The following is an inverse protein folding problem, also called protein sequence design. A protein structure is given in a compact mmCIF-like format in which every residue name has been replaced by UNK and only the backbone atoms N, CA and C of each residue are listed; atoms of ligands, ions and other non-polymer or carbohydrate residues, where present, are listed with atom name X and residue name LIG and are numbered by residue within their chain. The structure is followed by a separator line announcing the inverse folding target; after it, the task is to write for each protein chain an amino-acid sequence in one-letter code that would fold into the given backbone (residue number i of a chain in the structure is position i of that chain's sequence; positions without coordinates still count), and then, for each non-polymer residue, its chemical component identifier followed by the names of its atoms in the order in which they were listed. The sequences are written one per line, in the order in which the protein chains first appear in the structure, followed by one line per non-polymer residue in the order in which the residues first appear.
data_IF_006371118541
#
_entry.id   IF_006371118541
#
_cell.length_a   1.000
_cell.length_b   1.000
_cell.length_c   1.000
_cell.angle_alpha   90.00
_cell.angle_beta   90.00
_cell.angle_gamma   90.00
#
_symmetry.space_group_name_H-M   'P 1'
#
loop_
_entity.id
_entity.type
_entity.pdbx_description
1 polymer ?
#
# COMPACT_ATOMS: atom_id res chain seq x y z
N UNK A 1 -6.09 8.05 -13.20
CA UNK A 1 -6.91 6.83 -12.82
C UNK A 1 -6.31 5.89 -14.14
N UNK A 2 -6.51 4.90 -13.17
CA UNK A 2 -5.13 4.04 -13.64
C UNK A 2 -6.31 3.34 -15.68
N UNK A 3 -5.01 2.62 -16.38
CA UNK A 3 -5.36 2.44 -17.35
C UNK A 3 -6.17 1.25 -17.96
N UNK A 4 -6.15 0.69 -16.54
CA UNK A 4 -6.85 -0.78 -16.51
C UNK A 4 -8.36 -0.91 -16.04
N UNK A 5 -9.10 0.59 -15.29
CA UNK A 5 -10.04 0.32 -14.55
C UNK A 5 -9.82 -0.19 -13.21
N UNK A 6 -8.78 -0.18 -12.97
CA UNK A 6 -8.80 -0.17 -11.49
C UNK A 6 -9.52 0.99 -10.18
N UNK A 7 -10.06 0.49 -9.85
CA UNK A 7 -10.65 1.48 -8.38
C UNK A 7 -9.93 1.00 -7.47
N UNK A 8 -9.04 2.46 -7.09
CA UNK A 8 -8.72 2.07 -5.82
C UNK A 8 -9.61 2.80 -4.35
N UNK A 9 -9.50 1.93 -3.15
CA UNK A 9 -10.58 2.43 -2.19
C UNK A 9 -9.44 2.54 -0.97
N UNK A 10 -10.41 2.57 0.02
CA UNK A 10 -10.10 2.82 1.43
C UNK A 10 -8.43 2.94 1.17
N UNK A 11 -8.18 4.51 0.85
CA UNK A 11 -6.93 5.09 0.73
C UNK A 11 -6.60 5.67 2.55
N UNK A 12 -4.72 5.58 2.74
CA UNK A 12 -4.94 5.85 3.61
C UNK A 12 -3.45 6.30 3.49
N UNK A 13 -2.98 7.33 4.07
CA UNK A 13 -1.77 8.45 3.91
C UNK A 13 -0.59 8.87 4.97
N UNK A 14 0.48 8.53 4.96
CA UNK A 14 1.05 9.08 6.31
C UNK A 14 2.70 9.52 6.00
N UNK A 15 3.09 10.33 6.46
CA UNK A 15 4.36 11.13 6.04
C UNK A 15 5.47 10.81 7.59
N UNK A 16 6.71 10.68 6.99
CA UNK A 16 7.54 10.44 8.04
C UNK A 16 8.42 11.86 8.03
N UNK A 17 8.38 12.25 7.55
CA UNK A 17 9.04 13.70 7.43
C UNK A 17 7.84 14.71 6.21
N UNK A 18 8.45 15.91 5.44
CA UNK A 18 7.80 16.74 4.79
C UNK A 18 8.06 16.79 2.81
N UNK A 19 9.15 15.87 3.26
CA UNK A 19 9.94 14.69 2.06
C UNK A 19 9.33 13.47 1.74
N UNK A 20 8.90 12.47 3.23
CA UNK A 20 8.89 11.24 2.61
C UNK A 20 7.72 10.86 3.33
N UNK A 21 6.45 10.60 2.64
CA UNK A 21 5.50 10.09 2.65
C UNK A 21 5.16 8.70 1.86
N UNK A 22 4.14 8.16 2.33
CA UNK A 22 3.38 6.84 1.43
C UNK A 22 1.98 7.17 1.66
N UNK A 23 1.66 6.40 0.54
CA UNK A 23 -0.17 6.56 0.22
C UNK A 23 -0.17 4.85 0.13
N UNK A 24 -1.32 4.57 0.66
CA UNK A 24 -2.08 2.76 0.79
C UNK A 24 -3.35 2.99 -0.05
N UNK A 25 -3.65 2.00 -0.71
CA UNK A 25 -5.05 1.78 -1.38
C UNK A 25 -5.22 0.10 -1.28
N UNK A 26 -6.24 -0.35 -1.53
CA UNK A 26 -6.95 -1.33 -2.04
C UNK A 26 -7.83 -1.03 -3.33
N UNK A 27 -7.50 -2.05 -4.39
CA UNK A 27 -7.49 -1.85 -5.67
C UNK A 27 -8.22 -3.39 -6.31
N UNK A 28 -9.99 -3.12 -6.93
CA UNK A 28 -10.34 -4.41 -7.45
C UNK A 28 -9.59 -4.22 -8.85
N UNK A 29 -8.96 -5.58 -9.64
CA UNK A 29 -8.94 -5.69 -10.42
C UNK A 29 -8.91 -7.11 -11.21
N UNK A 30 -9.01 -7.38 -12.40
CA UNK A 30 -9.61 -8.43 -12.88
C UNK A 30 -10.66 -9.80 -11.90
N UNK A 31 -11.17 -9.43 -10.72
CA UNK A 31 -12.23 -9.63 -9.88
C UNK A 31 -11.27 -10.12 -8.64
N UNK A 32 -9.94 -9.27 -8.34
CA UNK A 32 -9.08 -9.88 -7.26
C UNK A 32 -8.60 -8.27 -6.66
N UNK A 33 -9.41 -8.33 -5.55
CA UNK A 33 -8.75 -6.98 -4.10
C UNK A 33 -7.33 -7.54 -3.50
N UNK A 34 -6.60 -6.35 -3.79
CA UNK A 34 -4.98 -6.14 -3.71
C UNK A 34 -4.56 -5.29 -2.99
N UNK A 35 -3.88 -4.75 -1.98
CA UNK A 35 -3.31 -3.86 -1.25
C UNK A 35 -1.84 -3.72 -2.16
N UNK A 36 -1.78 -2.32 -2.56
CA UNK A 36 -0.69 -1.53 -2.78
C UNK A 36 -0.15 -0.13 -2.21
N UNK A 37 1.33 0.23 -2.41
CA UNK A 37 1.57 1.44 -1.74
C UNK A 37 2.54 2.24 -3.02
N UNK A 38 2.79 3.28 -2.84
CA UNK A 38 3.78 4.12 -3.32
C UNK A 38 4.44 4.74 -2.24
N UNK A 39 5.41 5.13 -2.78
CA UNK A 39 6.60 6.45 -1.70
C UNK A 39 6.31 7.49 -2.62
N UNK A 40 6.63 8.60 -1.90
CA UNK A 40 7.35 9.67 -2.49
C UNK A 40 8.72 10.14 -1.24
N UNK A 41 9.81 11.13 -2.30
CA UNK A 41 10.86 11.44 -1.16
C UNK A 41 11.37 12.91 -1.80
N UNK A 42 9.90 13.46 -2.46
CA UNK A 42 10.16 14.89 -2.62
C UNK A 42 9.04 15.65 -2.74
N UNK A 43 8.24 15.39 -1.70
CA UNK A 43 7.19 16.03 -0.78
C UNK A 43 5.78 15.96 -1.70
N UNK A 44 5.75 15.04 -2.59
CA UNK A 44 4.54 14.30 -3.36
C UNK A 44 4.79 14.88 -4.56
N UNK A 45 5.65 15.82 -5.20
CA UNK A 45 6.13 16.24 -6.43
C UNK A 45 5.73 14.65 -7.44
N UNK A 46 6.75 13.62 -7.07
CA UNK A 46 6.58 12.62 -7.75
C UNK A 46 6.28 11.18 -6.83
N UNK A 47 6.25 10.23 -7.20
CA UNK A 47 5.84 8.91 -6.75
C UNK A 47 6.15 7.87 -7.06
N UNK A 48 6.73 6.84 -6.58
CA UNK A 48 7.14 5.71 -7.29
C UNK A 48 6.25 5.02 -8.02
N UNK A 49 6.55 4.04 -9.06
CA UNK A 49 5.53 3.21 -9.45
C UNK A 49 4.78 2.15 -8.09
N UNK A 50 3.57 2.11 -8.34
CA UNK A 50 2.51 0.84 -7.69
C UNK A 50 3.45 -0.77 -6.95
N UNK A 51 3.44 -0.36 -5.68
CA UNK A 51 4.15 -2.03 -5.15
C UNK A 51 2.99 -2.76 -4.89
N UNK A 52 2.35 -3.78 -4.90
CA UNK A 52 1.49 -4.94 -4.25
C UNK A 52 2.51 -5.31 -3.19
N UNK A 53 1.48 -5.20 -1.79
CA UNK A 53 1.80 -5.54 -0.54
C UNK A 53 1.16 -6.87 -0.13
N UNK A 54 0.06 -7.33 -1.06
CA UNK A 54 -0.97 -8.43 -0.89
C UNK A 54 0.08 -9.63 -1.73
N UNK A 55 -0.49 -10.77 -1.62
CA UNK A 55 -0.34 -12.06 -2.02
C UNK A 55 -1.46 -12.08 -3.14
N UNK A 56 -0.61 -12.49 -4.32
CA UNK A 56 -1.26 -13.11 -5.81
C UNK A 56 -2.52 -14.46 -5.22
N UNK A 57 -3.98 -14.03 -5.63
CA UNK A 57 -4.82 -15.37 -5.04
C UNK A 57 -5.35 -14.95 -3.90
N UNK A 58 -5.33 -14.04 -3.05
CA UNK A 58 -5.91 -13.42 -2.18
C UNK A 58 -6.80 -12.05 -1.98
N UNK A 59 -7.81 -12.33 -1.17
CA UNK A 59 -8.10 -10.83 -1.22
C UNK A 59 -8.20 -10.10 -0.44
N UNK A 60 -6.94 -9.07 -0.03
CA UNK A 60 -6.86 -8.20 0.49
C UNK A 60 -7.35 -6.50 0.18
N UNK A 61 -7.89 -5.97 1.50
CA UNK A 61 -8.66 -4.96 2.09
C UNK A 61 -8.35 -4.56 2.89
N UNK A 62 -8.65 -3.00 2.83
CA UNK A 62 -8.80 -2.05 4.37
C UNK A 62 -7.40 -1.63 4.85
N UNK A 63 -6.73 -1.61 3.62
CA UNK A 63 -5.42 -1.52 4.21
C UNK A 63 -5.31 0.35 5.44
N UNK A 64 -3.97 0.52 6.34
CA UNK A 64 -4.13 1.04 7.47
C UNK A 64 -2.79 1.34 7.44
N UNK A 65 -2.06 2.68 7.37
CA UNK A 65 -0.73 3.25 7.12
C UNK A 65 -0.30 3.41 8.64
N UNK A 66 0.82 3.66 9.16
CA UNK A 66 1.17 3.73 9.96
C UNK A 66 2.70 4.46 10.27
N UNK A 67 3.26 5.68 10.26
CA UNK A 67 4.65 6.28 10.18
C UNK A 67 5.19 5.83 11.08
N UNK A 68 6.44 5.41 11.80
CA UNK A 68 7.35 4.91 12.69
C UNK A 68 8.87 5.71 12.46
N UNK A 69 9.17 5.17 12.86
CA UNK A 69 10.64 5.65 13.14
C UNK A 69 11.75 5.62 11.63
N UNK A 70 11.30 5.99 10.95
CA UNK A 70 12.41 5.78 9.81
C UNK A 70 11.61 4.58 8.17
N UNK A 71 10.39 4.49 9.42
CA UNK A 71 9.66 3.00 8.30
C UNK A 71 8.13 3.47 7.63
N UNK A 72 7.57 3.02 7.10
CA UNK A 72 6.04 2.25 7.27
C UNK A 72 5.70 1.18 7.80
N UNK A 73 4.59 1.19 8.72
CA UNK A 73 3.98 -0.27 9.20
C UNK A 73 2.74 -0.18 8.28
N UNK A 74 2.11 -1.08 7.21
CA UNK A 74 1.19 -1.05 6.88
C UNK A 74 0.58 -2.69 7.26
N UNK A 75 -1.14 -2.83 7.48
CA UNK A 75 -1.79 -3.46 8.37
C UNK A 75 -3.36 -3.47 6.84
N UNK A 76 -3.57 -4.94 6.89
CA UNK A 76 -5.04 -4.97 6.02
C UNK A 76 -5.61 -6.58 6.41
N UNK A 77 -6.44 -6.45 5.97
CA UNK A 77 -7.32 -7.77 6.20
C UNK A 77 -6.60 -8.97 5.32
N UNK A 78 -6.84 -9.84 5.03
CA UNK A 78 -6.34 -10.84 4.02
C UNK A 78 -7.49 -12.20 4.23
N UNK A 79 -8.04 -12.40 3.28
CA UNK A 79 -9.22 -13.40 3.50
C UNK A 79 -8.34 -14.55 2.11
N UNK A 80 -8.28 -16.18 2.46
CA UNK A 80 -8.16 -17.01 1.84
C UNK A 80 -9.22 -17.57 0.74
N UNK A 81 -8.80 -18.65 -0.32
CA UNK A 81 -9.78 -19.09 -0.68
C UNK A 81 -10.67 -20.18 0.06
N UNK A 82 -10.03 -20.61 1.17
CA UNK A 82 -10.90 -20.94 2.17
C UNK A 82 -12.15 -20.36 2.95
N UNK A 83 -11.85 -19.33 2.92
CA UNK A 83 -12.79 -17.94 3.70
C UNK A 83 -11.94 -17.58 5.30
N UNK A 84 -10.79 -17.88 5.07
CA UNK A 84 -10.14 -17.55 6.51
C UNK A 84 -9.12 -16.40 6.71
N UNK A 85 -9.55 -15.49 7.52
CA UNK A 85 -8.93 -14.18 7.26
C UNK A 85 -8.17 -14.11 8.64
N UNK A 86 -6.81 -12.92 7.91
CA UNK A 86 -6.01 -12.63 8.85
C UNK A 86 -5.64 -11.41 9.04
N UNK A 87 -5.13 -10.76 10.03
CA UNK A 87 -4.55 -9.69 10.04
C UNK A 87 -3.05 -9.65 9.69
N UNK A 88 -2.78 -8.81 8.09
CA UNK A 88 -1.58 -9.05 7.56
C UNK A 88 -0.67 -7.96 8.19
N UNK A 89 0.77 -7.79 8.54
CA UNK A 89 1.07 -6.96 8.59
C UNK A 89 2.42 -6.75 7.52
N UNK A 90 3.03 -4.95 7.23
CA UNK A 90 4.69 -5.53 6.19
C UNK A 90 4.89 -4.49 6.77
N UNK A 91 6.18 -4.28 7.02
CA UNK A 91 7.44 -3.62 6.76
C UNK A 91 7.34 -2.19 5.83
N UNK A 92 7.12 -1.73 5.17
CA UNK A 92 7.50 -0.62 3.96
C UNK A 92 8.83 0.48 4.54
N UNK A 93 9.85 0.22 3.71
CA UNK A 93 10.64 0.96 4.11
C UNK A 93 10.91 2.35 3.48
N UNK A 94 10.58 3.47 3.42
CA UNK A 94 11.35 5.02 2.37
C UNK A 94 12.46 4.10 2.36
N UNK A 95 12.79 3.87 0.86
CA UNK A 95 14.11 3.97 0.57
C UNK A 95 15.20 4.68 0.54
N UNK A 96 16.13 4.67 0.74
CA UNK A 96 17.76 5.33 0.99
C UNK A 96 17.34 6.38 -0.63
N UNK A 97 17.30 7.28 -0.92
CA UNK A 97 17.60 8.52 -2.05
C UNK A 97 19.05 8.23 -2.59
N UNK A 98 18.87 7.58 -3.67
CA UNK A 98 20.66 7.24 -3.94
C UNK A 98 20.60 8.91 -4.22
N UNK A 99 21.98 9.10 -3.84
CA UNK A 99 22.80 10.21 -4.16
C UNK A 99 23.09 10.30 -5.26
#
# INVERSE_FOLDING_TARGET
LSSDGAVGRHTDAAALSREHAAAVWDQVSSGETSVHVRLTSDGGKTWDAPRRLSKAGHSSMHPRLVAGEGNFLVFYTETLADNTQFLRLDLVRSGSATP
#
